data_IF_802661756009
#
_entry.id   IF_802661756009
#
_cell.length_a   1.000
_cell.length_b   1.000
_cell.length_c   1.000
_cell.angle_alpha   90.00
_cell.angle_beta   90.00
_cell.angle_gamma   90.00
#
_symmetry.space_group_name_H-M   'P 1'
#
loop_
_entity.id
_entity.type
_entity.pdbx_description
1 polymer ?
#
# COMPACT_ATOMS: atom_id res chain seq x y z
N UNK A 1 -32.39 81.18 -18.83
CA UNK A 1 -31.71 81.43 -18.03
C UNK A 1 -31.35 79.28 -18.18
N UNK A 2 -30.69 78.51 -18.31
CA UNK A 2 -30.09 77.31 -18.59
C UNK A 2 -30.20 76.27 -17.10
N UNK A 3 -31.50 74.93 -16.99
CA UNK A 3 -31.47 74.65 -16.26
C UNK A 3 -31.13 73.22 -16.88
N UNK A 4 -29.19 72.82 -16.69
CA UNK A 4 -28.77 71.29 -16.40
C UNK A 4 -29.76 70.05 -15.68
N UNK A 5 -29.80 69.68 -15.70
CA UNK A 5 -29.48 67.90 -15.71
C UNK A 5 -30.13 67.42 -15.46
N UNK A 6 -29.95 65.76 -15.90
CA UNK A 6 -28.58 65.09 -15.70
C UNK A 6 -28.92 63.75 -17.09
N UNK A 7 -27.67 63.37 -17.06
CA UNK A 7 -27.77 62.09 -17.41
C UNK A 7 -27.98 60.95 -17.11
N UNK A 8 -28.95 60.55 -18.50
CA UNK A 8 -29.36 59.11 -18.50
C UNK A 8 -28.20 58.20 -18.01
N UNK A 9 -27.58 57.61 -16.96
CA UNK A 9 -26.70 56.41 -16.99
C UNK A 9 -26.78 55.46 -17.11
N UNK A 10 -26.64 55.04 -18.17
CA UNK A 10 -26.67 53.66 -18.56
C UNK A 10 -26.73 52.85 -17.64
N UNK A 11 -27.63 52.41 -17.82
CA UNK A 11 -27.89 50.64 -16.68
C UNK A 11 -27.13 49.95 -16.50
N UNK A 12 -25.95 50.19 -15.91
CA UNK A 12 -24.52 49.02 -15.99
C UNK A 12 -24.88 47.62 -15.71
N UNK A 13 -24.28 47.52 -17.85
CA UNK A 13 -24.06 46.74 -18.57
C UNK A 13 -22.44 45.64 -17.28
N UNK A 14 -22.27 45.93 -16.62
CA UNK A 14 -20.76 45.98 -15.69
C UNK A 14 -21.62 45.36 -14.86
N UNK A 15 -22.67 45.80 -14.23
CA UNK A 15 -23.24 44.35 -13.01
C UNK A 15 -23.54 43.34 -13.13
N UNK A 16 -23.86 43.24 -14.42
CA UNK A 16 -24.52 42.04 -14.79
C UNK A 16 -23.01 40.72 -15.24
N UNK A 17 -22.42 41.66 -15.89
CA UNK A 17 -21.05 40.86 -16.19
C UNK A 17 -20.13 40.11 -14.50
N UNK A 18 -20.07 41.76 -13.87
CA UNK A 18 -19.22 41.14 -12.07
C UNK A 18 -20.63 40.49 -11.67
N UNK A 19 -21.77 39.93 -12.09
CA UNK A 19 -22.26 38.57 -11.23
C UNK A 19 -22.17 37.38 -12.43
N UNK A 20 -21.89 37.39 -13.36
CA UNK A 20 -21.47 36.78 -14.52
C UNK A 20 -20.28 36.04 -13.93
N UNK A 21 -19.13 36.73 -13.73
CA UNK A 21 -18.02 36.74 -13.68
C UNK A 21 -17.56 36.36 -12.13
N UNK A 22 -18.17 36.10 -11.21
CA UNK A 22 -18.23 35.61 -9.87
C UNK A 22 -19.18 34.49 -10.18
N UNK A 23 -20.08 34.28 -10.71
CA UNK A 23 -20.80 32.79 -11.01
C UNK A 23 -19.71 32.23 -11.92
N UNK A 24 -19.11 32.58 -12.93
CA UNK A 24 -18.09 31.73 -13.49
C UNK A 24 -16.92 31.37 -12.89
N UNK A 25 -16.45 31.78 -11.74
CA UNK A 25 -15.39 32.21 -10.56
C UNK A 25 -15.79 31.01 -9.82
N UNK A 26 -16.82 30.83 -9.35
CA UNK A 26 -17.34 30.07 -8.50
C UNK A 26 -17.90 28.66 -9.11
N UNK A 27 -17.97 28.41 -10.32
CA UNK A 27 -18.34 26.93 -11.07
C UNK A 27 -16.72 26.88 -11.35
N UNK A 28 -15.51 27.39 -11.54
CA UNK A 28 -14.08 27.03 -11.66
C UNK A 28 -13.55 26.85 -10.39
N UNK A 29 -14.01 27.52 -9.14
CA UNK A 29 -13.55 26.87 -7.85
C UNK A 29 -14.67 25.72 -7.42
N UNK A 30 -15.88 25.37 -7.60
CA UNK A 30 -16.23 23.93 -7.55
C UNK A 30 -15.53 23.14 -8.50
N UNK A 31 -15.23 23.46 -9.65
CA UNK A 31 -14.67 22.12 -10.76
C UNK A 31 -13.32 22.07 -10.10
N UNK A 32 -12.35 22.85 -9.44
CA UNK A 32 -10.89 22.87 -8.68
C UNK A 32 -11.10 21.70 -7.82
N UNK A 33 -12.07 21.96 -6.83
CA UNK A 33 -12.28 21.24 -5.58
C UNK A 33 -12.63 20.05 -5.77
N UNK A 34 -13.06 19.44 -7.00
CA UNK A 34 -13.81 18.35 -7.41
C UNK A 34 -12.66 17.10 -8.13
N UNK A 35 -12.08 18.06 -8.74
CA UNK A 35 -10.41 17.39 -9.35
C UNK A 35 -10.13 16.61 -8.34
N UNK A 36 -9.32 17.14 -7.20
CA UNK A 36 -8.84 16.36 -6.37
C UNK A 36 -9.59 14.66 -5.68
N UNK A 37 -10.87 14.95 -5.92
CA UNK A 37 -11.83 13.50 -5.46
C UNK A 37 -11.93 12.69 -6.70
N UNK A 38 -11.16 12.65 -7.97
CA UNK A 38 -10.91 11.99 -8.70
C UNK A 38 -9.96 11.30 -8.92
N UNK A 39 -9.29 12.01 -8.28
CA UNK A 39 -7.61 11.26 -8.26
C UNK A 39 -7.27 10.22 -7.35
N UNK A 40 -8.37 10.03 -6.43
CA UNK A 40 -8.37 9.80 -4.99
C UNK A 40 -8.89 7.77 -5.33
N UNK A 41 -9.48 7.86 -6.44
CA UNK A 41 -9.68 6.38 -7.00
C UNK A 41 -9.14 6.17 -8.65
N UNK A 42 -7.92 6.34 -8.73
CA UNK A 42 -7.00 5.63 -9.46
C UNK A 42 -6.36 4.18 -9.26
N UNK A 43 -7.85 2.69 -9.63
CA UNK A 43 -7.26 1.43 -9.22
C UNK A 43 -5.88 1.45 -10.12
N UNK A 44 -5.16 1.30 -9.29
CA UNK A 44 -3.48 0.62 -9.42
C UNK A 44 -3.66 -1.26 -9.55
N UNK A 45 -3.95 -1.82 -10.46
CA UNK A 45 -4.12 -2.53 -11.38
C UNK A 45 -2.92 -3.07 -11.65
N UNK A 46 -1.95 -3.36 -9.94
CA UNK A 46 -0.39 -3.67 -9.98
C UNK A 46 -0.95 -5.31 -9.36
N UNK A 47 -0.13 -5.89 -9.68
CA UNK A 47 -0.16 -7.31 -9.34
C UNK A 47 0.73 -7.87 -7.76
N UNK A 48 0.62 -6.23 -7.26
CA UNK A 48 0.95 -6.05 -5.93
C UNK A 48 -0.30 -5.23 -4.83
N UNK A 49 -1.05 -4.98 -5.88
CA UNK A 49 -1.60 -3.68 -5.62
C UNK A 49 -1.40 -3.03 -4.12
N UNK A 50 -0.79 -1.70 -4.88
CA UNK A 50 -0.68 -0.81 -3.57
C UNK A 50 -0.70 0.73 -3.04
N UNK A 51 -1.97 1.43 -2.82
CA UNK A 51 -2.79 2.24 -2.70
C UNK A 51 -2.73 3.01 -0.72
N UNK A 52 -2.23 2.04 -0.01
CA UNK A 52 -2.73 2.27 1.41
C UNK A 52 -1.92 1.80 2.35
N UNK A 53 -1.67 2.10 3.63
CA UNK A 53 -0.71 1.42 4.60
C UNK A 53 -0.96 0.04 4.46
N UNK A 54 -1.86 -0.69 4.57
CA UNK A 54 -2.33 -2.19 4.57
C UNK A 54 -1.43 -2.74 3.12
N UNK A 55 -1.36 -1.97 2.20
CA UNK A 55 -0.94 -2.32 0.93
C UNK A 55 0.75 -2.11 1.01
N UNK A 56 1.68 -0.97 1.72
CA UNK A 56 2.60 -1.19 2.00
C UNK A 56 3.60 -2.65 3.00
N UNK A 57 2.06 -3.09 3.89
CA UNK A 57 2.56 -4.54 4.53
C UNK A 57 2.57 -5.20 3.81
N UNK A 58 1.34 -5.24 2.63
CA UNK A 58 1.65 -6.60 2.02
C UNK A 58 2.69 -6.63 0.93
N UNK A 59 3.38 -5.36 0.42
CA UNK A 59 4.18 -5.78 -0.21
C UNK A 59 5.84 -6.25 0.30
N UNK A 60 5.96 -6.08 1.75
CA UNK A 60 6.79 -6.04 2.75
C UNK A 60 6.67 -7.74 3.14
N UNK A 61 5.35 -8.06 3.57
CA UNK A 61 4.98 -9.91 3.57
C UNK A 61 5.37 -10.32 2.00
N UNK A 62 5.09 -9.90 1.07
CA UNK A 62 5.35 -10.94 -0.67
C UNK A 62 6.59 -10.60 -0.75
N UNK A 63 7.72 -9.71 0.17
CA UNK A 63 9.23 -9.79 -0.29
C UNK A 63 9.93 -10.77 0.64
N UNK A 64 9.30 -10.85 1.81
CA UNK A 64 9.55 -11.63 2.89
C UNK A 64 9.45 -13.18 2.77
N UNK A 65 8.52 -13.32 2.42
CA UNK A 65 7.92 -14.64 1.53
C UNK A 65 9.07 -15.01 0.47
N UNK A 66 9.46 -14.18 -0.69
CA UNK A 66 9.89 -14.60 -1.70
C UNK A 66 11.44 -14.83 -1.27
N UNK A 67 12.01 -14.14 -0.14
CA UNK A 67 13.50 -14.58 -0.10
C UNK A 67 12.91 -15.66 1.38
N UNK A 68 12.21 -15.63 1.85
CA UNK A 68 12.55 -16.58 2.85
C UNK A 68 12.09 -18.46 1.64
N UNK A 69 11.33 -18.18 0.74
CA UNK A 69 11.34 -19.26 -0.16
C UNK A 69 12.11 -20.11 -0.82
N UNK A 70 13.13 -18.83 -1.22
CA UNK A 70 14.33 -18.82 -1.79
C UNK A 70 15.72 -19.59 -1.02
N UNK A 71 15.32 -18.99 0.09
CA UNK A 71 16.56 -19.11 1.41
C UNK A 71 16.12 -20.96 2.02
N UNK A 72 14.51 -21.18 1.87
CA UNK A 72 14.32 -22.50 2.93
C UNK A 72 15.03 -23.68 1.65
N UNK A 73 14.34 -23.34 0.11
CA UNK A 73 14.81 -24.42 -1.02
C UNK A 73 16.52 -24.86 -0.44
N UNK A 74 17.29 -23.06 -0.84
CA UNK A 74 18.47 -23.80 -0.53
C UNK A 74 18.94 -24.97 0.64
N UNK A 75 18.29 -23.90 2.04
CA UNK A 75 18.60 -25.22 3.26
C UNK A 75 18.40 -26.31 3.18
N UNK A 76 17.78 -26.89 2.49
CA UNK A 76 16.11 -28.01 2.10
C UNK A 76 17.85 -29.05 1.18
N UNK A 77 18.17 -28.42 0.17
CA UNK A 77 19.19 -28.61 -0.35
C UNK A 77 20.64 -29.28 0.36
N UNK A 78 20.54 -28.80 1.43
CA UNK A 78 21.90 -28.34 1.79
C UNK A 78 21.89 -29.93 3.08
N UNK A 79 20.57 -29.53 3.94
CA UNK A 79 20.07 -30.61 4.74
C UNK A 79 19.87 -31.72 4.24
N UNK A 80 19.20 -31.78 3.41
CA UNK A 80 19.46 -33.30 2.42
C UNK A 80 20.62 -34.09 2.05
N UNK A 81 21.59 -33.24 1.57
CA UNK A 81 23.30 -34.02 1.27
C UNK A 81 23.79 -34.07 2.43
N UNK A 82 23.79 -33.20 3.65
CA UNK A 82 24.40 -33.74 4.98
C UNK A 82 23.80 -34.68 5.61
N UNK A 83 22.48 -34.72 5.43
CA UNK A 83 21.17 -35.98 5.89
C UNK A 83 22.18 -37.65 5.18
N UNK A 84 22.37 -37.20 3.78
CA UNK A 84 22.39 -38.23 3.39
C UNK A 84 23.97 -39.07 3.54
N UNK A 85 24.72 -38.03 3.84
CA UNK A 85 26.40 -38.20 4.09
C UNK A 85 26.76 -38.42 5.49
N UNK A 86 25.61 -38.72 6.54
CA UNK A 86 26.08 -38.63 7.56
C UNK A 86 26.54 -40.11 7.75
N UNK A 87 25.98 -40.97 6.77
CA UNK A 87 26.50 -42.28 6.99
C UNK A 87 27.03 -43.42 8.28
N UNK A 88 26.76 -43.59 9.62
CA UNK A 88 26.53 -43.96 10.85
C UNK A 88 27.93 -43.09 11.58
N UNK A 89 28.37 -41.37 11.40
CA UNK A 89 29.32 -41.21 12.34
C UNK A 89 28.20 -40.40 12.97
N UNK A 90 28.55 -41.00 14.53
CA UNK A 90 27.73 -40.74 15.94
C UNK A 90 27.88 -39.22 16.00
N UNK A 91 28.56 -38.57 15.33
CA UNK A 91 28.61 -36.60 15.50
C UNK A 91 28.48 -36.09 14.43
N UNK A 92 28.21 -36.68 13.51
CA UNK A 92 27.41 -36.18 12.00
C UNK A 92 25.60 -36.64 12.63
N UNK A 93 25.05 -37.50 13.29
CA UNK A 93 24.13 -37.74 13.36
C UNK A 93 23.83 -36.99 15.10
N UNK A 94 24.38 -36.30 15.88
CA UNK A 94 23.80 -35.74 16.16
C UNK A 94 23.83 -34.46 15.93
N UNK A 95 24.93 -34.15 14.78
CA UNK A 95 24.32 -32.69 14.21
C UNK A 95 23.02 -32.39 13.56
N UNK A 96 23.04 -33.51 12.62
CA UNK A 96 21.70 -33.86 11.67
C UNK A 96 20.27 -33.90 13.03
N UNK A 97 20.19 -34.59 14.08
CA UNK A 97 18.84 -34.62 15.11
C UNK A 97 18.73 -32.74 15.59
N UNK A 98 20.13 -32.45 15.25
CA UNK A 98 19.73 -30.87 16.11
C UNK A 98 19.37 -30.10 15.32
N UNK A 99 19.87 -30.31 13.93
CA UNK A 99 18.83 -29.61 12.72
C UNK A 99 17.49 -29.80 12.43
N UNK A 100 17.04 -31.27 12.46
CA UNK A 100 15.37 -31.51 12.52
C UNK A 100 15.08 -31.08 14.01
N UNK A 101 15.21 -31.39 14.63
CA UNK A 101 14.75 -30.14 15.91
C UNK A 101 14.50 -28.53 15.48
N UNK A 102 15.70 -27.89 15.17
CA UNK A 102 15.51 -26.57 14.91
C UNK A 102 14.20 -26.36 13.62
N UNK A 103 14.53 -27.24 12.51
CA UNK A 103 13.28 -27.22 11.61
C UNK A 103 11.68 -27.22 12.24
N UNK A 104 11.96 -28.37 13.58
CA UNK A 104 10.29 -27.79 14.17
C UNK A 104 10.43 -26.96 15.12
N UNK A 105 11.15 -26.26 15.61
CA UNK A 105 10.73 -25.07 16.01
C UNK A 105 10.60 -23.77 14.79
N UNK A 106 11.15 -24.04 13.67
CA UNK A 106 11.12 -22.68 12.97
C UNK A 106 9.17 -23.18 12.17
N UNK A 107 8.93 -24.47 11.73
CA UNK A 107 6.89 -24.48 12.18
C UNK A 107 6.50 -23.72 13.10
N UNK A 108 7.15 -23.98 14.07
CA UNK A 108 6.28 -23.34 15.44
C UNK A 108 6.23 -21.99 15.68
N UNK A 109 7.33 -21.42 15.39
CA UNK A 109 7.50 -19.57 15.14
C UNK A 109 6.48 -19.46 13.46
N UNK A 110 6.43 -19.93 12.74
CA UNK A 110 6.11 -19.87 11.55
C UNK A 110 4.41 -19.47 11.84
N UNK A 111 3.81 -20.58 12.78
CA UNK A 111 2.53 -20.98 13.27
C UNK A 111 1.77 -19.53 14.06
N UNK A 112 3.14 -19.55 14.99
CA UNK A 112 2.83 -18.06 15.82
C UNK A 112 2.64 -16.77 15.65
N UNK A 113 3.39 -16.57 14.54
CA UNK A 113 3.79 -15.57 13.81
C UNK A 113 2.57 -15.41 13.11
N UNK A 114 1.87 -16.39 11.82
CA UNK A 114 0.75 -16.01 11.69
C UNK A 114 -0.30 -15.67 12.65
N UNK A 115 -0.33 -16.35 13.82
CA UNK A 115 -1.38 -15.63 14.98
C UNK A 115 -1.91 -14.30 15.04
N UNK A 116 -0.37 -13.94 15.17
CA UNK A 116 -0.14 -12.45 15.38
C UNK A 116 -0.46 -11.15 14.35
N UNK A 117 0.21 -12.19 12.62
CA UNK A 117 -0.56 -11.35 11.67
C UNK A 117 -1.78 -11.25 11.80
N UNK A 118 -2.58 -12.13 11.68
CA UNK A 118 -4.21 -12.39 12.07
C UNK A 118 -5.04 -11.57 12.94
N UNK A 119 -4.37 -11.64 14.07
CA UNK A 119 -5.02 -10.42 15.26
C UNK A 119 -4.74 -9.19 14.48
N UNK A 120 -3.82 -8.57 13.99
CA UNK A 120 -3.31 -7.04 13.53
C UNK A 120 -4.30 -6.27 12.76
N UNK A 121 -4.37 -7.76 11.41
CA UNK A 121 -4.78 -7.39 10.33
C UNK A 121 -6.89 -7.66 10.86
N UNK A 122 -7.49 -7.53 11.76
CA UNK A 122 -8.46 -7.85 12.52
C UNK A 122 -9.38 -6.57 13.57
N UNK A 123 -7.74 -6.22 14.27
CA UNK A 123 -7.94 -4.93 14.59
C UNK A 123 -8.24 -3.84 13.70
N UNK A 124 -7.33 -3.68 12.67
CA UNK A 124 -7.09 -2.47 12.03
C UNK A 124 -7.83 -2.46 10.46
#
# INVERSE_FOLDING_TARGET
>A
MPRRDPKGTPASRNDKNKMLIKFKFLLILLFCLLLPTITFSVGFTDPVGVTTFTQFFGILESLIWKVFALFALVSFVIAGIFFLTAQGQPEKLKIARSFVLWGVVSIIVAILAYSIITIVESIF
#
